data_IF_296958557261
#
_entry.id   IF_296958557261
#
_cell.length_a   1.000
_cell.length_b   1.000
_cell.length_c   1.000
_cell.angle_alpha   90.00
_cell.angle_beta   90.00
_cell.angle_gamma   90.00
#
_symmetry.space_group_name_H-M   'P 1'
#
loop_
_entity.id
_entity.type
_entity.pdbx_description
1 polymer ?
#
# COMPACT_ATOMS: atom_id res chain seq x y z
N UNK A 1 48.73 39.12 13.39
CA UNK A 1 47.20 39.37 13.24
C UNK A 1 46.90 39.67 14.97
N UNK A 2 46.59 40.81 15.06
CA UNK A 2 46.07 40.96 16.61
C UNK A 2 44.90 39.80 16.75
N UNK A 3 44.85 39.88 18.19
CA UNK A 3 44.16 38.60 18.66
C UNK A 3 42.78 38.74 18.59
N UNK A 4 42.51 40.04 18.91
CA UNK A 4 41.20 40.48 18.47
C UNK A 4 40.42 40.13 17.33
N UNK A 5 41.79 40.21 16.19
CA UNK A 5 40.99 40.06 14.60
C UNK A 5 41.30 38.72 14.75
N UNK A 6 41.68 38.16 15.18
CA UNK A 6 41.85 36.40 14.95
C UNK A 6 40.19 36.15 15.65
N UNK A 7 40.09 36.25 16.62
CA UNK A 7 39.15 36.15 17.34
C UNK A 7 37.64 36.36 16.84
N UNK A 8 37.69 37.20 16.07
CA UNK A 8 36.51 37.88 14.79
C UNK A 8 36.47 37.03 13.92
N UNK A 9 37.58 36.79 13.01
CA UNK A 9 37.79 35.91 11.67
C UNK A 9 37.12 33.96 12.50
N UNK A 10 37.42 33.57 13.25
CA UNK A 10 36.95 32.79 13.86
C UNK A 10 35.70 32.08 13.72
N UNK A 11 34.79 33.56 14.80
CA UNK A 11 33.80 33.77 14.89
C UNK A 11 32.80 33.90 13.36
N UNK A 12 33.05 34.46 12.73
CA UNK A 12 32.58 34.79 11.00
C UNK A 12 32.97 33.50 10.52
N UNK A 13 33.93 32.40 10.21
CA UNK A 13 34.24 31.27 10.02
C UNK A 13 32.90 30.49 10.93
N UNK A 14 32.62 30.16 12.12
CA UNK A 14 31.75 29.53 12.91
C UNK A 14 30.64 29.78 12.69
N UNK A 15 29.78 31.17 12.08
CA UNK A 15 29.03 31.41 12.10
C UNK A 15 28.44 30.99 10.43
N UNK A 16 29.65 31.21 9.67
CA UNK A 16 28.87 30.80 8.29
C UNK A 16 29.27 29.37 7.80
N UNK A 17 30.10 28.44 8.78
CA UNK A 17 29.75 26.82 8.89
C UNK A 17 28.27 26.28 9.43
N UNK A 18 27.74 27.14 10.58
CA UNK A 18 26.77 26.89 11.22
C UNK A 18 25.54 27.10 10.15
N UNK A 19 25.46 28.33 8.70
CA UNK A 19 24.84 28.42 8.20
C UNK A 19 24.64 27.37 6.89
N UNK A 20 26.22 27.10 6.61
CA UNK A 20 26.41 25.68 5.88
C UNK A 20 25.70 24.48 6.30
N UNK A 21 25.88 24.15 7.08
CA UNK A 21 25.20 23.07 7.93
C UNK A 21 23.76 23.21 7.56
N UNK A 22 23.36 24.48 8.24
CA UNK A 22 22.00 23.71 8.32
C UNK A 22 21.01 24.04 7.20
N UNK A 23 21.83 24.81 6.07
CA UNK A 23 21.64 24.77 4.58
C UNK A 23 21.46 23.28 4.47
N UNK A 24 22.25 22.61 4.74
CA UNK A 24 22.78 20.90 3.91
C UNK A 24 21.33 20.27 4.23
N UNK A 25 21.51 20.79 6.00
CA UNK A 25 20.48 19.79 6.99
C UNK A 25 18.27 20.13 6.02
N UNK A 26 18.50 20.72 5.62
CA UNK A 26 17.34 21.32 5.44
C UNK A 26 17.49 20.84 3.49
N UNK A 27 18.24 20.53 2.91
CA UNK A 27 18.12 20.26 1.15
C UNK A 27 18.00 18.81 1.60
N UNK A 28 18.72 17.94 2.32
CA UNK A 28 18.79 16.64 2.57
C UNK A 28 17.11 16.14 3.20
N UNK A 29 16.70 16.94 4.09
CA UNK A 29 15.43 16.76 4.61
C UNK A 29 14.29 17.31 3.09
N UNK A 30 14.12 17.85 2.45
CA UNK A 30 13.19 18.29 1.35
C UNK A 30 13.61 17.33 0.24
N UNK A 31 14.79 16.28 0.06
CA UNK A 31 14.93 15.17 -0.73
C UNK A 31 14.50 14.11 -0.12
N UNK A 32 14.30 13.81 1.38
CA UNK A 32 13.47 12.83 2.35
C UNK A 32 12.09 13.17 1.84
N UNK A 33 11.60 13.76 1.92
CA UNK A 33 10.64 14.52 2.19
C UNK A 33 9.67 14.42 0.62
N UNK A 34 10.77 14.08 -1.02
CA UNK A 34 10.57 14.18 -2.17
C UNK A 34 11.07 13.25 -2.75
N UNK A 35 10.95 12.22 -2.24
CA UNK A 35 11.16 10.62 -2.35
C UNK A 35 10.38 10.00 -3.25
N UNK A 36 10.44 9.28 -3.92
CA UNK A 36 9.44 8.33 -4.62
C UNK A 36 8.36 7.54 -3.43
N UNK A 37 7.66 7.28 -4.20
CA UNK A 37 6.69 6.56 -3.12
C UNK A 37 7.50 4.63 -2.60
N UNK A 38 7.66 4.29 -3.63
CA UNK A 38 8.46 2.97 -3.10
C UNK A 38 9.66 2.44 -2.25
N UNK A 39 9.97 4.30 -2.14
CA UNK A 39 11.28 4.39 -1.05
C UNK A 39 10.70 4.78 0.18
N UNK A 40 8.94 4.62 0.47
CA UNK A 40 8.72 4.90 2.02
C UNK A 40 8.03 3.55 2.15
N UNK A 41 7.47 3.35 3.77
CA UNK A 41 6.23 2.86 3.89
C UNK A 41 5.16 2.64 2.93
N UNK A 42 5.04 1.30 2.08
CA UNK A 42 4.02 1.14 1.09
C UNK A 42 3.24 -0.06 1.24
N UNK A 43 2.01 -0.63 0.49
CA UNK A 43 2.00 -1.51 -0.14
C UNK A 43 1.15 -1.50 -1.53
N UNK A 44 1.84 -2.65 -2.16
CA UNK A 44 0.92 -2.51 -3.70
C UNK A 44 0.15 -3.95 -3.08
N UNK A 45 -1.07 -3.18 -3.71
CA UNK A 45 -2.20 -4.43 -3.73
C UNK A 45 -2.61 -4.61 -5.18
N UNK A 46 -2.35 -6.14 -5.46
CA UNK A 46 -2.36 -5.94 -7.38
C UNK A 46 -3.96 -7.44 -6.51
N UNK A 47 -5.17 -7.49 -8.12
CA UNK A 47 -6.16 -8.23 -7.99
C UNK A 47 -5.49 -8.63 -9.93
N UNK A 48 -5.60 -9.76 -10.47
CA UNK A 48 -6.31 -10.27 -11.37
C UNK A 48 -6.86 -11.70 -11.79
N UNK A 49 -7.83 -11.50 -12.23
CA UNK A 49 -8.90 -12.47 -12.29
C UNK A 49 -8.71 -12.78 -14.42
N UNK A 50 -8.36 -14.17 -14.30
CA UNK A 50 -8.20 -14.50 -15.80
C UNK A 50 -9.43 -15.56 -15.97
N UNK A 51 -9.34 -15.44 -16.95
CA UNK A 51 -10.58 -16.85 -17.84
C UNK A 51 -11.95 -16.37 -17.81
N UNK A 52 -12.40 -15.06 -17.98
CA UNK A 52 -13.42 -14.19 -18.12
C UNK A 52 -12.99 -14.21 -19.49
N UNK A 53 -12.64 -13.65 -20.04
CA UNK A 53 -12.33 -13.06 -21.31
C UNK A 53 -13.38 -13.88 -22.48
N UNK A 54 -14.01 -13.49 -22.81
CA UNK A 54 -14.96 -13.98 -24.12
C UNK A 54 -16.01 -14.65 -23.25
N UNK A 55 -16.10 -14.57 -22.18
CA UNK A 55 -17.34 -15.28 -21.95
C UNK A 55 -18.50 -14.18 -21.91
N UNK A 56 -19.93 -14.75 -22.36
CA UNK A 56 -20.93 -14.38 -22.49
C UNK A 56 -21.96 -14.55 -21.38
N UNK A 57 -22.30 -13.07 -21.51
CA UNK A 57 -22.98 -13.05 -19.89
C UNK A 57 -24.25 -12.49 -20.08
N UNK A 58 -25.18 -12.44 -19.41
CA UNK A 58 -26.67 -11.60 -19.21
C UNK A 58 -26.73 -10.82 -18.01
N UNK A 59 -26.70 -9.81 -18.41
CA UNK A 59 -27.10 -8.62 -17.58
C UNK A 59 -25.71 -7.93 -16.82
N UNK A 60 -26.06 -7.24 -15.55
CA UNK A 60 -25.00 -6.84 -15.01
C UNK A 60 -23.89 -7.75 -14.09
N UNK A 61 -22.95 -7.98 -14.42
CA UNK A 61 -21.96 -8.63 -13.79
C UNK A 61 -21.11 -7.55 -12.70
N UNK A 62 -20.53 -9.20 -11.65
CA UNK A 62 -19.87 -8.55 -9.99
C UNK A 62 -19.31 -9.50 -10.06
N UNK A 63 -17.68 -8.66 -9.44
CA UNK A 63 -17.07 -9.98 -8.67
C UNK A 63 -16.61 -9.27 -7.22
N UNK A 64 -16.63 -9.70 -6.30
CA UNK A 64 -16.53 -8.79 -5.05
C UNK A 64 -14.87 -10.08 -4.81
N UNK A 65 -13.71 -9.36 -4.30
CA UNK A 65 -12.70 -9.80 -3.81
C UNK A 65 -12.59 -8.89 -2.60
N UNK A 66 -11.57 -9.87 -1.37
CA UNK A 66 -10.96 -9.07 -0.40
C UNK A 66 -9.94 -8.25 -0.58
N UNK A 67 -10.01 -6.96 0.52
CA UNK A 67 -9.22 -5.65 0.37
C UNK A 67 -8.25 -5.78 1.46
N UNK A 68 -7.14 -4.38 1.47
CA UNK A 68 -5.93 -4.22 2.10
C UNK A 68 -6.82 -3.51 2.67
N UNK A 69 -6.97 -3.93 4.05
CA UNK A 69 -7.37 -3.29 5.68
C UNK A 69 -6.83 -4.13 6.64
N UNK A 70 -7.02 -3.89 7.99
CA UNK A 70 -6.72 -4.61 9.18
C UNK A 70 -7.48 -5.81 9.27
N UNK A 71 -7.25 -6.75 10.64
CA UNK A 71 -8.18 -7.80 10.47
C UNK A 71 -9.59 -7.41 11.48
N UNK A 72 -10.09 -5.75 11.68
CA UNK A 72 -11.12 -4.96 11.89
C UNK A 72 -11.89 -4.23 10.86
N UNK A 73 -11.06 -4.16 10.03
CA UNK A 73 -11.64 -4.33 8.76
C UNK A 73 -11.50 -2.44 8.45
N UNK A 74 -10.54 -1.76 9.26
CA UNK A 74 -9.86 -0.52 9.57
C UNK A 74 -8.77 -0.34 8.18
N UNK A 75 -8.83 0.69 7.47
CA UNK A 75 -7.84 1.13 5.88
C UNK A 75 -6.63 1.55 7.10
N UNK A 76 -5.42 1.28 6.63
CA UNK A 76 -4.09 1.70 6.77
C UNK A 76 -4.26 3.53 6.39
N UNK A 77 -3.58 3.72 7.42
CA UNK A 77 -3.45 5.23 7.23
C UNK A 77 -2.53 5.82 6.59
N UNK A 78 -2.71 6.84 5.42
CA UNK A 78 -1.88 7.83 4.69
C UNK A 78 -1.03 8.71 5.13
N UNK A 79 0.10 9.30 5.29
CA UNK A 79 0.48 10.54 5.44
C UNK A 79 -0.55 11.86 4.87
N UNK A 80 -1.12 12.67 5.97
CA UNK A 80 -1.34 13.77 5.60
C UNK A 80 -0.58 15.04 5.31
N UNK A 81 -1.26 16.06 4.36
CA UNK A 81 -0.46 17.16 3.95
C UNK A 81 -0.26 17.85 5.40
N UNK A 82 1.07 18.25 5.76
CA UNK A 82 0.96 18.84 6.86
C UNK A 82 1.38 20.55 6.15
N UNK A 83 0.45 21.83 7.45
CA UNK A 83 1.27 22.75 6.89
C UNK A 83 2.68 23.19 7.34
N UNK A 84 3.72 23.65 5.99
CA UNK A 84 4.74 23.84 6.32
C UNK A 84 4.99 24.75 7.36
N UNK A 85 6.56 24.47 8.08
CA UNK A 85 6.64 25.69 9.20
C UNK A 85 7.33 26.61 8.25
N UNK A 86 7.37 27.90 9.12
CA UNK A 86 7.26 29.03 8.63
C UNK A 86 8.67 28.81 7.96
N UNK A 87 9.63 28.37 8.60
CA UNK A 87 11.35 28.18 7.83
C UNK A 87 11.41 27.17 6.11
N UNK A 88 10.36 26.35 6.55
CA UNK A 88 9.72 25.40 5.25
C UNK A 88 9.29 26.21 4.42
N UNK A 89 8.04 26.77 4.59
CA UNK A 89 7.04 27.47 3.15
C UNK A 89 8.57 28.47 2.94
N UNK A 90 9.54 29.63 3.48
CA UNK A 90 10.70 30.54 3.27
C UNK A 90 11.30 29.66 2.30
N UNK A 91 12.17 28.57 2.58
CA UNK A 91 12.78 27.89 1.55
C UNK A 91 12.34 27.64 0.23
N UNK A 92 11.33 26.75 0.32
CA UNK A 92 10.04 26.31 -0.66
C UNK A 92 9.67 26.88 -1.61
N UNK A 93 9.37 28.65 -1.11
CA UNK A 93 8.91 29.62 -1.88
C UNK A 93 10.15 30.34 -2.59
N UNK A 94 10.76 30.83 -1.47
CA UNK A 94 12.48 31.59 -2.15
C UNK A 94 13.59 30.62 -2.16
N UNK A 95 13.77 29.40 -1.92
CA UNK A 95 14.91 29.12 -2.55
C UNK A 95 14.86 27.98 -3.86
N UNK A 96 13.88 26.66 -3.16
CA UNK A 96 13.14 26.28 -4.64
C UNK A 96 12.27 26.87 -5.62
N UNK A 97 11.83 27.93 -5.23
CA UNK A 97 10.59 28.22 -6.30
C UNK A 97 9.52 26.95 -6.58
N UNK A 98 9.25 26.32 -5.64
CA UNK A 98 8.15 25.22 -5.36
C UNK A 98 6.93 25.99 -5.62
N UNK A 99 6.13 25.28 -6.26
CA UNK A 99 4.93 25.76 -6.61
C UNK A 99 3.72 25.88 -5.69
N UNK A 100 2.88 26.43 -5.53
CA UNK A 100 1.71 27.09 -4.17
C UNK A 100 1.44 25.75 -4.19
N UNK A 101 0.57 25.08 -4.90
CA UNK A 101 -0.05 24.14 -4.70
C UNK A 101 0.64 23.02 -4.21
N UNK A 102 2.43 22.76 -3.93
CA UNK A 102 2.94 21.56 -3.64
C UNK A 102 3.34 22.34 -2.19
N UNK A 103 3.98 23.24 -1.72
CA UNK A 103 4.22 23.81 -0.99
C UNK A 103 3.82 22.88 0.87
N UNK A 104 2.68 22.65 0.74
CA UNK A 104 2.19 21.43 1.36
C UNK A 104 2.72 20.16 1.07
N UNK A 105 3.21 19.97 0.50
CA UNK A 105 4.18 18.65 0.66
C UNK A 105 3.05 18.02 -0.29
N UNK A 106 3.89 16.35 -0.65
CA UNK A 106 3.54 15.55 -1.05
C UNK A 106 2.10 15.14 -1.04
N UNK A 107 0.83 15.15 -2.15
CA UNK A 107 -0.59 14.53 -2.00
C UNK A 107 -0.33 12.64 -1.92
N UNK A 108 -0.82 12.01 -0.95
CA UNK A 108 -0.56 10.77 -1.40
C UNK A 108 -2.39 10.06 -1.05
N UNK A 109 -2.86 9.29 -2.34
CA UNK A 109 -4.23 8.74 -2.25
C UNK A 109 -4.56 7.65 -0.92
N UNK A 110 -5.30 7.72 -0.50
CA UNK A 110 -5.37 7.23 0.73
C UNK A 110 -6.35 5.71 0.04
N UNK A 111 -6.49 4.59 0.66
CA UNK A 111 -6.93 3.31 0.11
C UNK A 111 -8.22 3.30 -0.44
N UNK A 112 -9.25 4.04 0.34
CA UNK A 112 -10.44 4.74 -0.49
C UNK A 112 -10.28 5.27 -1.74
N UNK A 113 -9.71 6.01 -2.27
CA UNK A 113 -9.77 6.89 -3.22
C UNK A 113 -8.25 6.20 -3.93
N UNK A 114 -7.55 5.39 -3.54
CA UNK A 114 -6.73 4.22 -4.41
C UNK A 114 -7.83 3.13 -5.37
N UNK A 115 -8.85 2.87 -4.64
CA UNK A 115 -9.51 1.63 -4.90
C UNK A 115 -10.95 1.98 -5.68
N UNK A 116 -11.98 3.19 -4.99
CA UNK A 116 -12.77 3.45 -5.18
C UNK A 116 -12.78 3.75 -6.50
N UNK A 117 -13.83 3.86 -7.13
CA UNK A 117 -14.49 4.30 -8.61
C UNK A 117 -13.35 4.31 -9.84
N UNK A 118 -12.24 3.73 -9.92
CA UNK A 118 -11.43 3.01 -11.06
C UNK A 118 -12.15 2.26 -12.07
N UNK A 119 -11.91 2.72 -13.67
CA UNK A 119 -12.22 2.40 -14.63
C UNK A 119 -11.27 1.77 -14.92
N UNK A 120 -11.26 0.39 -15.74
CA UNK A 120 -10.36 -0.62 -16.07
C UNK A 120 -11.02 -0.98 -17.43
N UNK A 121 -10.20 -1.54 -17.69
CA UNK A 121 -10.52 -2.26 -19.88
C UNK A 121 -11.25 -3.42 -19.41
N UNK A 122 -11.84 -3.31 -20.50
CA UNK A 122 -13.71 -4.41 -20.50
C UNK A 122 -14.63 -3.60 -19.87
N UNK A 123 -14.81 -2.23 -19.42
CA UNK A 123 -15.63 -1.52 -19.09
C UNK A 123 -15.97 -2.04 -17.40
N UNK A 124 -14.59 -2.63 -16.52
CA UNK A 124 -15.38 -2.65 -15.45
C UNK A 124 -14.40 -1.35 -14.79
N UNK A 125 -15.74 -1.33 -13.33
CA UNK A 125 -15.61 -0.31 -12.44
C UNK A 125 -15.15 -0.72 -11.41
N UNK A 126 -14.61 -0.40 -10.41
CA UNK A 126 -14.37 -0.99 -9.37
C UNK A 126 -15.12 -0.14 -8.16
N UNK A 127 -15.76 -0.43 -6.97
CA UNK A 127 -16.28 0.69 -5.92
C UNK A 127 -16.15 -0.55 -4.73
N UNK A 128 -15.73 0.32 -3.27
CA UNK A 128 -15.71 -0.04 -2.09
C UNK A 128 -17.13 -0.19 -1.28
N UNK A 129 -17.78 -1.53 -1.49
CA UNK A 129 -19.04 -2.15 -1.11
C UNK A 129 -19.05 -3.04 0.48
N UNK A 130 -19.99 -2.79 1.50
CA UNK A 130 -19.83 -3.31 2.62
C UNK A 130 -21.02 -4.06 2.49
N UNK A 131 -20.62 -6.03 2.46
CA UNK A 131 -20.97 -7.02 2.43
C UNK A 131 -21.44 -7.53 3.95
N UNK A 132 -21.77 -8.49 4.23
CA UNK A 132 -22.63 -9.21 5.55
C UNK A 132 -21.16 -9.40 6.61
N UNK A 133 -19.93 -9.58 5.66
CA UNK A 133 -18.88 -9.86 6.53
C UNK A 133 -18.08 -8.51 6.72
N UNK A 134 -18.36 -7.52 5.86
CA UNK A 134 -17.06 -6.03 5.95
C UNK A 134 -17.33 -5.52 4.78
N UNK A 135 -16.56 -4.82 4.89
CA UNK A 135 -16.24 -4.09 2.38
C UNK A 135 -15.45 -5.25 2.47
N UNK A 136 -15.70 -4.74 1.03
CA UNK A 136 -15.05 -5.74 0.04
C UNK A 136 -14.79 -4.82 -1.06
N UNK A 137 -13.76 -5.13 -2.10
CA UNK A 137 -13.94 -4.63 -3.70
C UNK A 137 -15.05 -5.25 -4.43
N UNK A 138 -15.65 -4.42 -4.99
CA UNK A 138 -16.92 -4.89 -5.94
C UNK A 138 -15.80 -4.59 -7.63
N UNK A 139 -16.08 -5.35 -8.62
CA UNK A 139 -15.39 -5.33 -9.91
C UNK A 139 -17.11 -5.09 -10.37
N UNK A 140 -17.48 -4.40 -11.09
CA UNK A 140 -18.51 -4.39 -11.88
C UNK A 140 -18.55 -4.05 -13.18
N UNK A 141 -19.27 -4.51 -14.02
CA UNK A 141 -19.44 -4.38 -15.56
C UNK A 141 -20.73 -4.86 -16.54
N UNK A 142 -21.36 -3.85 -17.34
CA UNK A 142 -22.57 -4.27 -17.64
C UNK A 142 -22.43 -4.91 -19.31
N UNK A 143 -21.25 -4.99 -19.38
CA UNK A 143 -20.53 -5.54 -21.14
C UNK A 143 -21.48 -6.97 -21.23
N UNK A 144 -21.82 -7.28 -22.58
CA UNK A 144 -22.04 -8.76 -22.42
C UNK A 144 -21.17 -9.69 -23.11
N UNK A 145 -20.32 -9.52 -23.03
CA UNK A 145 -18.60 -10.20 -23.48
C UNK A 145 -17.84 -9.46 -22.61
N UNK A 146 -17.10 -10.46 -21.50
CA UNK A 146 -16.57 -10.28 -20.36
C UNK A 146 -14.79 -9.88 -20.38
N UNK A 147 -14.08 -9.33 -19.79
CA UNK A 147 -12.92 -9.07 -20.21
C UNK A 147 -12.40 -9.65 -18.68
N UNK A 148 -10.78 -10.17 -18.71
CA UNK A 148 -10.10 -10.30 -17.97
C UNK A 148 -9.70 -9.26 -16.85
N UNK A 149 -9.54 -9.17 -15.62
CA UNK A 149 -9.41 -8.16 -14.67
C UNK A 149 -8.30 -8.31 -14.28
N UNK A 150 -7.95 -7.15 -14.58
CA UNK A 150 -6.27 -6.75 -14.04
C UNK A 150 -5.88 -5.41 -13.21
N UNK A 151 -5.41 -5.23 -12.43
CA UNK A 151 -5.85 -3.99 -11.56
C UNK A 151 -4.43 -4.07 -10.05
N UNK A 152 -3.47 -2.88 -10.34
CA UNK A 152 -2.89 -2.78 -9.00
C UNK A 152 -2.79 -1.11 -8.93
N UNK A 153 -2.52 -1.09 -7.37
CA UNK A 153 -2.79 -0.17 -6.93
C UNK A 153 -0.95 -0.15 -5.96
N UNK A 154 -0.51 0.82 -5.87
CA UNK A 154 0.42 1.33 -4.45
C UNK A 154 -0.32 2.39 -3.40
N UNK A 155 -0.18 2.13 -2.35
CA UNK A 155 -0.58 3.38 -1.17
C UNK A 155 0.39 3.44 -0.14
N UNK A 156 1.15 4.55 -0.19
CA UNK A 156 1.56 5.03 1.18
C UNK A 156 1.35 4.88 2.14
N UNK A 157 2.19 4.63 3.43
CA UNK A 157 1.74 4.44 4.84
C UNK A 157 2.18 5.43 5.53
N UNK A 158 1.83 5.84 6.49
CA UNK A 158 2.48 6.55 7.32
C UNK A 158 3.14 5.79 8.35
N UNK A 159 2.55 4.83 9.54
CA UNK A 159 3.06 3.82 9.76
C UNK A 159 3.01 2.17 9.48
N UNK A 160 3.94 1.40 9.73
CA UNK A 160 3.94 0.15 9.36
C UNK A 160 4.18 -0.80 10.51
N UNK A 161 3.43 -1.67 11.21
CA UNK A 161 3.86 -2.83 11.93
C UNK A 161 4.11 -4.18 11.32
N UNK A 162 5.22 -4.51 11.31
CA UNK A 162 5.63 -6.34 10.72
C UNK A 162 5.93 -6.93 10.87
N UNK A 163 6.17 -7.01 12.76
CA UNK A 163 6.14 -8.12 13.56
C UNK A 163 4.87 -9.08 13.28
N UNK A 164 4.07 -8.78 13.60
CA UNK A 164 2.87 -9.22 13.45
C UNK A 164 1.08 -9.24 12.74
N UNK A 165 1.80 -9.14 11.45
CA UNK A 165 0.93 -8.65 10.37
C UNK A 165 -0.57 -8.83 10.46
N UNK A 166 -1.06 -9.67 10.91
CA UNK A 166 -2.69 -9.85 11.20
C UNK A 166 -2.69 -9.41 13.10
N UNK A 167 -1.95 -9.19 13.53
CA UNK A 167 -2.43 -8.96 15.26
C UNK A 167 -1.95 -7.06 15.48
N UNK A 168 -1.19 -6.87 14.84
CA UNK A 168 -0.99 -5.27 14.76
C UNK A 168 -1.38 -4.37 13.95
N UNK A 169 -2.48 -4.14 13.50
CA UNK A 169 -3.18 -3.16 12.93
C UNK A 169 -2.29 -3.07 11.34
N UNK A 170 -1.93 -4.15 10.50
CA UNK A 170 -1.63 -3.84 9.56
C UNK A 170 -2.24 -4.88 8.42
N UNK A 171 -1.93 -3.95 7.17
CA UNK A 171 -3.02 -4.59 5.95
C UNK A 171 -2.66 -5.80 5.30
N UNK A 172 -3.85 -6.48 5.58
CA UNK A 172 -4.24 -7.96 5.04
C UNK A 172 -5.29 -7.94 3.96
N UNK A 173 -5.58 -9.36 3.27
CA UNK A 173 -6.77 -9.61 2.51
C UNK A 173 -7.65 -9.65 3.61
N UNK A 174 -8.91 -8.83 3.81
CA UNK A 174 -9.78 -8.52 4.43
C UNK A 174 -11.42 -8.88 3.72
N UNK A 175 -12.24 -9.34 4.10
CA UNK A 175 -12.45 -9.94 5.64
C UNK A 175 -11.62 -11.39 5.50
N UNK A 176 -11.76 -11.65 6.97
CA UNK A 176 -11.36 -12.78 7.70
C UNK A 176 -12.77 -13.69 7.33
N UNK A 177 -12.57 -14.92 7.64
CA UNK A 177 -13.76 -16.57 7.64
C UNK A 177 -13.68 -16.86 8.33
N UNK A 178 -12.30 -17.01 9.17
CA UNK A 178 -11.56 -17.85 10.57
C UNK A 178 -10.52 -17.76 10.73
N UNK A 179 -10.50 -18.38 12.09
CA UNK A 179 -9.22 -17.31 12.79
C UNK A 179 -7.83 -18.11 12.17
N UNK A 180 -6.52 -17.43 12.30
CA UNK A 180 -5.61 -16.94 11.50
C UNK A 180 -4.76 -18.63 11.94
N UNK A 181 -4.19 -19.48 11.19
CA UNK A 181 -3.55 -21.04 12.12
C UNK A 181 -1.98 -20.33 11.56
N UNK A 182 -0.86 -20.55 12.56
CA UNK A 182 0.34 -20.48 11.85
C UNK A 182 0.58 -22.02 11.60
N UNK A 183 0.65 -21.69 10.50
CA UNK A 183 1.62 -23.55 9.62
C UNK A 183 2.60 -23.74 9.87
N UNK A 184 3.85 -22.90 9.66
CA UNK A 184 5.56 -23.29 9.68
C UNK A 184 5.96 -21.60 9.98
N UNK A 185 7.59 -22.24 10.97
CA UNK A 185 8.51 -21.56 11.09
C UNK A 185 9.71 -22.01 10.82
N UNK A 186 10.48 -21.65 9.74
CA UNK A 186 11.83 -22.18 9.60
C UNK A 186 13.00 -20.95 10.75
N UNK A 187 13.93 -21.49 11.21
CA UNK A 187 14.59 -20.77 11.87
C UNK A 187 15.87 -21.39 10.77
N UNK A 188 16.33 -20.75 10.19
CA UNK A 188 17.55 -20.48 9.38
C UNK A 188 18.85 -19.93 10.19
N UNK A 189 19.71 -20.80 10.87
CA UNK A 189 20.58 -20.01 11.73
C UNK A 189 21.28 -18.54 11.38
N UNK A 190 20.68 -17.88 10.47
CA UNK A 190 21.66 -16.84 9.62
C UNK A 190 20.18 -16.13 9.10
N UNK A 191 19.69 -14.93 9.51
CA UNK A 191 19.07 -13.85 9.40
C UNK A 191 17.56 -14.54 8.21
N UNK A 192 17.13 -15.57 8.31
CA UNK A 192 15.78 -15.30 7.56
C UNK A 192 14.68 -16.14 8.73
N UNK A 193 13.95 -15.50 9.45
CA UNK A 193 12.86 -15.94 9.95
C UNK A 193 11.42 -15.48 8.76
N UNK A 194 11.08 -16.78 8.27
CA UNK A 194 9.96 -17.22 7.70
C UNK A 194 9.00 -17.48 8.12
N UNK A 195 7.88 -17.07 8.20
CA UNK A 195 6.37 -16.94 9.28
C UNK A 195 5.53 -17.15 7.73
N UNK A 196 4.91 -18.52 8.10
CA UNK A 196 4.17 -19.04 6.99
C UNK A 196 2.36 -18.88 8.01
N UNK A 197 1.56 -17.75 7.86
CA UNK A 197 0.09 -17.91 8.47
C UNK A 197 -0.79 -17.99 7.25
N UNK A 198 -2.41 -19.23 7.38
CA UNK A 198 -3.05 -19.39 6.44
C UNK A 198 -4.01 -19.12 7.27
N UNK A 199 -5.21 -18.11 6.89
CA UNK A 199 -6.41 -18.31 7.25
C UNK A 199 -7.58 -18.09 5.72
N UNK A 200 -9.09 -18.35 6.07
CA UNK A 200 -9.43 -18.08 5.25
C UNK A 200 -10.14 -16.48 4.88
N UNK A 201 -10.74 -16.62 3.14
CA UNK A 201 -11.15 -14.89 3.01
C UNK A 201 -12.25 -15.18 2.40
N UNK A 202 -12.72 -14.05 1.74
CA UNK A 202 -14.22 -14.34 0.92
C UNK A 202 -13.93 -14.01 -0.30
N UNK A 203 -14.57 -14.41 -1.13
CA UNK A 203 -14.72 -13.65 -2.78
C UNK A 203 -16.21 -14.40 -3.31
N UNK A 204 -16.85 -13.47 -3.72
CA UNK A 204 -18.11 -13.56 -4.20
C UNK A 204 -18.14 -13.31 -6.06
N UNK A 205 -18.57 -14.27 -6.54
CA UNK A 205 -19.37 -14.16 -8.37
C UNK A 205 -20.56 -14.16 -8.34
N UNK A 206 -21.09 -13.48 -9.49
CA UNK A 206 -22.30 -13.11 -9.95
C UNK A 206 -22.75 -14.86 -10.56
N UNK A 207 -24.08 -14.98 -10.34
CA UNK A 207 -24.86 -16.01 -11.15
C UNK A 207 -24.76 -16.10 -12.24
N UNK A 208 -24.52 -15.07 -13.21
CA UNK A 208 -24.45 -14.81 -14.43
C UNK A 208 -23.30 -15.03 -15.14
N UNK A 209 -22.02 -15.67 -14.20
CA UNK A 209 -20.91 -15.95 -14.90
C UNK A 209 -20.73 -17.62 -14.94
N UNK A 210 -20.96 -18.09 -16.54
CA UNK A 210 -21.23 -19.41 -16.79
C UNK A 210 -19.64 -19.93 -17.27
N UNK A 211 -18.81 -19.60 -16.26
CA UNK A 211 -17.05 -19.63 -17.04
C UNK A 211 -16.54 -21.13 -16.49
N UNK A 212 -15.73 -21.97 -17.19
CA UNK A 212 -15.49 -23.18 -16.88
C UNK A 212 -14.23 -23.44 -15.70
N UNK A 213 -13.92 -22.28 -15.97
CA UNK A 213 -12.28 -22.27 -14.64
C UNK A 213 -12.30 -20.51 -14.59
N UNK A 214 -12.40 -19.98 -13.35
CA UNK A 214 -11.86 -18.47 -13.18
C UNK A 214 -11.01 -18.91 -12.60
N UNK A 215 -9.48 -18.44 -12.94
CA UNK A 215 -8.20 -18.21 -11.61
C UNK A 215 -8.71 -16.80 -11.25
N UNK A 216 -8.24 -16.37 -9.69
CA UNK A 216 -8.37 -15.58 -9.34
C UNK A 216 -6.89 -15.43 -8.27
N UNK A 217 -6.11 -14.44 -8.99
CA UNK A 217 -4.52 -14.27 -7.99
C UNK A 217 -4.59 -12.80 -7.62
N UNK A 218 -4.35 -12.45 -6.18
CA UNK A 218 -4.96 -11.48 -5.46
C UNK A 218 -3.49 -11.43 -4.53
N UNK A 219 -2.46 -10.43 -4.36
CA UNK A 219 -1.71 -9.89 -3.85
C UNK A 219 -1.39 -8.78 -2.72
N UNK A 220 -1.27 -8.66 -2.02
CA UNK A 220 -0.89 -7.63 -1.14
C UNK A 220 0.78 -7.64 -0.29
N UNK A 221 1.74 -6.83 -1.26
CA UNK A 221 3.06 -6.93 -0.77
C UNK A 221 3.02 -5.66 0.14
N UNK A 222 3.33 -5.84 1.54
CA UNK A 222 3.88 -4.52 2.48
C UNK A 222 5.18 -4.50 2.45
N UNK A 223 5.69 -3.29 2.17
CA UNK A 223 7.11 -2.60 2.31
C UNK A 223 7.05 -1.84 3.11
N UNK A 224 8.48 -2.07 3.91
CA UNK A 224 9.12 -1.02 5.10
C UNK A 224 9.66 0.00 4.22
N UNK A 225 10.40 0.83 4.82
CA UNK A 225 11.16 2.33 4.95
C UNK A 225 12.48 1.50 4.47
N UNK A 226 12.54 1.94 3.56
CA UNK A 226 14.29 1.59 2.69
C UNK A 226 15.24 2.09 3.31
N UNK A 227 14.96 3.26 3.74
CA UNK A 227 16.00 3.95 4.16
C UNK A 227 16.20 4.28 5.35
N UNK A 228 15.71 3.34 6.42
CA UNK A 228 15.63 3.34 7.72
C UNK A 228 16.41 2.31 8.07
N UNK A 229 17.72 2.43 8.60
CA UNK A 229 19.15 1.72 8.99
C UNK A 229 18.77 0.60 9.68
N UNK A 230 17.49 0.16 10.14
CA UNK A 230 17.56 -1.26 10.83
C UNK A 230 16.84 -2.28 9.95
N UNK A 231 17.37 -2.66 9.28
CA UNK A 231 17.25 -3.87 8.20
C UNK A 231 16.45 -4.85 9.45
N UNK A 232 15.85 -5.46 9.72
CA UNK A 232 15.16 -5.66 10.92
C UNK A 232 13.22 -5.58 10.77
N UNK A 233 13.77 -4.73 9.86
CA UNK A 233 11.54 -4.37 9.93
C UNK A 233 11.91 -5.54 8.27
N UNK A 234 11.26 -6.67 8.92
CA UNK A 234 10.63 -7.37 7.57
C UNK A 234 9.47 -7.21 6.75
N UNK A 235 9.35 -7.71 5.61
CA UNK A 235 8.85 -7.14 4.42
C UNK A 235 7.38 -8.51 4.91
N UNK A 236 6.18 -8.39 4.20
CA UNK A 236 5.78 -9.29 4.25
C UNK A 236 4.44 -9.64 2.82
N UNK A 237 4.00 -10.78 2.24
CA UNK A 237 3.41 -11.06 1.39
C UNK A 237 2.42 -11.89 1.83
N UNK A 238 0.64 -11.47 1.58
CA UNK A 238 -0.15 -11.67 1.52
C UNK A 238 -1.16 -12.50 -0.01
N UNK A 239 -1.06 -13.44 0.16
CA UNK A 239 -1.81 -13.72 -1.43
C UNK A 239 -2.67 -14.74 -1.13
N UNK A 240 -4.13 -15.05 -2.43
CA UNK A 240 -4.91 -15.60 -2.70
C UNK A 240 -4.45 -15.98 -4.12
N UNK A 241 -4.60 -17.06 -4.08
CA UNK A 241 -4.35 -17.82 -5.35
C UNK A 241 -5.27 -19.47 -5.40
N UNK A 242 -6.50 -19.23 -6.08
CA UNK A 242 -7.50 -19.92 -6.09
C UNK A 242 -8.18 -20.03 -7.99
N UNK A 243 -8.68 -20.99 -8.55
CA UNK A 243 -9.33 -21.17 -9.06
C UNK A 243 -10.83 -21.73 -8.87
N UNK A 244 -11.96 -21.23 -9.36
CA UNK A 244 -13.07 -20.85 -8.94
C UNK A 244 -14.07 -21.80 -10.41
N UNK A 245 -14.65 -22.54 -10.24
CA UNK A 245 -15.72 -22.51 -11.83
C UNK A 245 -17.66 -22.66 -11.53
N UNK A 246 -17.65 -22.30 -10.32
CA UNK A 246 -19.07 -21.88 -9.56
C UNK A 246 -19.36 -20.74 -9.53
N UNK A 247 -20.62 -20.07 -9.46
CA UNK A 247 -21.25 -19.10 -8.88
C UNK A 247 -20.98 -18.73 -7.53
N UNK A 248 -21.16 -18.00 -6.96
CA UNK A 248 -21.83 -17.37 -5.21
C UNK A 248 -20.52 -16.83 -4.40
N UNK A 249 -20.92 -17.21 -2.80
CA UNK A 249 -19.76 -16.74 -2.07
C UNK A 249 -18.71 -17.90 -1.73
N UNK A 250 -17.66 -17.74 -1.99
CA UNK A 250 -16.90 -18.87 -1.64
C UNK A 250 -15.64 -18.39 0.13
N UNK A 251 -15.82 -19.08 0.81
CA UNK A 251 -14.38 -18.95 1.89
C UNK A 251 -13.36 -19.78 0.60
N UNK A 252 -11.94 -18.72 0.82
CA UNK A 252 -11.03 -19.24 -0.09
C UNK A 252 -9.56 -19.57 0.98
N UNK A 253 -8.51 -19.97 0.93
CA UNK A 253 -7.46 -19.76 1.76
C UNK A 253 -6.48 -18.57 1.35
N UNK A 254 -6.17 -17.63 2.66
CA UNK A 254 -4.95 -16.72 1.88
C UNK A 254 -3.88 -17.12 2.73
N UNK A 255 -2.78 -16.87 2.56
CA UNK A 255 -1.49 -17.37 3.12
C UNK A 255 -0.76 -15.91 3.55
N UNK A 256 0.01 -15.94 4.36
CA UNK A 256 1.13 -14.33 4.96
C UNK A 256 1.84 -15.00 5.24
N UNK A 257 3.23 -14.34 4.04
CA UNK A 257 4.90 -15.03 4.41
C UNK A 257 5.24 -13.57 4.78
N UNK A 258 5.68 -13.89 5.70
CA UNK A 258 7.12 -12.52 6.19
C UNK A 258 8.20 -12.79 5.94
N UNK A 259 9.10 -11.94 5.64
CA UNK A 259 10.00 -12.05 5.57
C UNK A 259 11.35 -10.84 6.23
N UNK A 260 11.41 -11.56 8.03
CA UNK A 260 12.91 -11.19 8.72
C UNK A 260 14.43 -10.69 8.22
#
# INVERSE_FOLDING_TARGET
MDETVKKIITYLFLIFLLIALSGLYVVEINLRDWRADELRPHYEYTVKISGLSGTEVLGTTKILVPIPATKEGVFAITPSQEEPSFFKSLLQEHVFHTPEKYIRGIYFENTTESLDNKSLNGNWTTSIVNIKHGPMLEFRTNESVLADISFSKIVVLEQMNNEDPINENSPILYPIASEASLVEEDYQYFRLMSRVITYETYIEMSDNINSKAIKFDISLEVYPDVTERDGEKGTYKNKLDVVVAESGEFKKNATIETYF
#
